data_IF_434416727927
#
_entry.id   IF_434416727927
#
_cell.length_a   1.000
_cell.length_b   1.000
_cell.length_c   1.000
_cell.angle_alpha   90.00
_cell.angle_beta   90.00
_cell.angle_gamma   90.00
#
_symmetry.space_group_name_H-M   'P 1'
#
loop_
_entity.id
_entity.type
_entity.pdbx_description
1 polymer ?
#
# COMPACT_ATOMS: atom_id res chain seq x y z
N UNK A 1 -12.59 3.90 9.37
CA UNK A 1 -11.25 3.17 9.27
C UNK A 1 -10.59 3.17 10.55
N UNK A 2 -10.04 2.29 11.19
CA UNK A 2 -9.19 2.66 12.65
C UNK A 2 -7.51 3.04 12.10
N UNK A 3 -7.37 3.47 13.20
CA UNK A 3 -5.67 4.40 12.91
C UNK A 3 -4.86 3.14 13.07
N UNK A 4 -4.52 1.81 13.66
CA UNK A 4 -4.08 0.74 13.96
C UNK A 4 -3.88 0.12 12.49
N UNK A 5 -5.35 -0.19 11.77
CA UNK A 5 -5.02 -1.02 10.47
C UNK A 5 -4.31 0.42 9.40
N UNK A 6 -4.54 1.58 9.08
CA UNK A 6 -3.67 2.13 8.50
C UNK A 6 -2.03 2.28 8.45
N UNK A 7 -2.31 2.16 10.13
CA UNK A 7 -0.41 2.36 10.17
C UNK A 7 0.46 0.68 10.09
N UNK A 8 -0.39 -0.03 10.22
CA UNK A 8 -0.11 -1.59 9.93
C UNK A 8 -0.29 -1.44 8.16
N UNK A 9 -1.10 -1.06 7.96
CA UNK A 9 -1.04 -1.38 5.82
C UNK A 9 0.22 -0.33 5.37
N UNK A 10 0.71 1.12 6.11
CA UNK A 10 1.80 1.95 5.87
C UNK A 10 3.24 0.81 6.38
N UNK A 11 2.96 0.12 7.16
CA UNK A 11 4.35 -0.62 7.71
C UNK A 11 4.78 -1.76 6.31
N UNK A 12 3.53 -2.63 6.59
CA UNK A 12 3.67 -3.41 4.95
C UNK A 12 3.93 -2.59 3.85
N UNK A 13 3.53 -1.87 3.22
CA UNK A 13 3.98 -1.05 1.71
C UNK A 13 4.94 -0.42 1.97
N UNK A 14 6.11 -0.03 3.53
CA UNK A 14 6.98 0.67 3.60
C UNK A 14 8.34 -0.48 3.59
N UNK A 15 7.94 -1.37 4.02
CA UNK A 15 8.77 -2.61 4.23
C UNK A 15 9.28 -3.92 3.06
N UNK A 16 7.90 -3.32 1.88
CA UNK A 16 7.85 -3.92 0.52
C UNK A 16 8.79 -3.23 -0.30
N UNK A 17 9.14 -1.85 0.26
CA UNK A 17 10.04 -0.71 -0.42
C UNK A 17 9.43 0.43 -0.96
N UNK A 18 8.29 0.87 -0.92
CA UNK A 18 7.20 1.65 -0.75
C UNK A 18 7.84 2.88 -0.18
N UNK A 19 8.41 4.03 -0.98
CA UNK A 19 8.95 5.39 -0.36
C UNK A 19 8.02 6.30 -0.13
N UNK A 20 6.47 6.38 -0.30
CA UNK A 20 5.55 7.53 -0.16
C UNK A 20 4.91 7.05 1.24
N UNK A 21 4.95 5.57 1.32
CA UNK A 21 4.35 4.77 2.54
C UNK A 21 5.98 5.16 3.77
N UNK A 22 6.84 5.06 3.68
CA UNK A 22 7.74 5.31 4.48
C UNK A 22 7.78 6.86 4.99
N UNK A 23 7.53 7.28 4.00
CA UNK A 23 7.49 8.85 4.44
C UNK A 23 6.08 9.23 4.82
N UNK A 24 5.20 8.61 4.71
CA UNK A 24 3.76 9.11 5.31
C UNK A 24 3.72 8.94 6.78
N UNK A 25 3.26 9.96 7.60
CA UNK A 25 2.95 10.25 9.03
C UNK A 25 2.05 8.77 9.63
N UNK A 26 1.88 7.98 10.48
CA UNK A 26 1.45 7.27 11.27
C UNK A 26 0.35 8.18 11.81
N UNK A 27 -0.57 7.98 11.83
CA UNK A 27 -1.97 8.20 12.39
C UNK A 27 -1.91 8.23 14.36
N UNK A 28 -2.15 8.34 14.89
CA UNK A 28 -2.25 9.16 16.55
C UNK A 28 -3.28 9.68 17.27
N UNK A 29 -3.93 9.87 18.42
CA UNK A 29 -4.84 10.29 18.94
C UNK A 29 -6.01 10.64 18.06
N UNK A 30 -6.21 9.60 17.27
CA UNK A 30 -7.95 9.83 16.40
C UNK A 30 -8.56 8.46 16.40
N UNK A 31 -9.85 8.26 16.76
CA UNK A 31 -10.83 7.20 16.80
C UNK A 31 -10.95 7.03 15.23
N UNK A 32 -10.88 7.44 14.42
CA UNK A 32 -11.11 7.00 12.93
C UNK A 32 -10.12 7.56 12.19
N UNK A 33 -10.39 6.97 11.17
CA UNK A 33 -9.33 7.55 9.72
C UNK A 33 -10.33 7.97 8.48
N UNK A 34 -10.43 8.47 7.72
CA UNK A 34 -11.22 8.31 6.30
C UNK A 34 -10.52 7.52 5.34
N UNK A 35 -11.17 6.87 4.59
CA UNK A 35 -11.48 5.87 3.91
C UNK A 35 -10.03 6.27 2.68
N UNK A 36 -10.19 7.49 2.46
CA UNK A 36 -9.87 8.24 1.26
C UNK A 36 -8.06 8.53 1.68
N UNK A 37 -7.89 8.33 3.03
CA UNK A 37 -6.12 8.20 3.48
C UNK A 37 -5.50 6.62 3.08
N UNK A 38 -6.57 5.73 3.17
CA UNK A 38 -6.40 4.34 2.87
C UNK A 38 -6.24 3.90 1.42
N UNK A 39 -6.87 4.62 0.39
CA UNK A 39 -7.12 4.48 -0.99
C UNK A 39 -5.81 5.17 -1.16
N UNK A 40 -5.73 6.79 -0.80
CA UNK A 40 -4.58 7.30 -1.18
C UNK A 40 -3.25 6.71 -1.13
N UNK A 41 -3.09 5.90 0.20
CA UNK A 41 -1.51 5.45 0.40
C UNK A 41 -1.57 4.16 -0.28
N UNK A 42 -2.85 3.27 -1.00
CA UNK A 42 -2.47 2.69 -1.33
C UNK A 42 -2.27 2.32 -3.36
N UNK A 43 -3.27 4.18 -3.35
CA UNK A 43 -2.88 4.06 -4.85
C UNK A 43 -1.21 4.79 -5.19
N UNK A 44 -0.46 5.24 -4.18
CA UNK A 44 0.23 6.00 -4.63
C UNK A 44 1.54 4.63 -4.51
N UNK A 45 1.76 3.74 -3.56
CA UNK A 45 2.59 2.59 -3.26
C UNK A 45 2.48 1.57 -4.68
N UNK A 46 1.18 2.08 -5.20
CA UNK A 46 0.98 0.69 -6.42
C UNK A 46 1.69 2.19 -7.92
N UNK A 47 1.47 2.44 -7.80
CA UNK A 47 2.19 3.73 -8.66
C UNK A 47 3.69 3.56 -8.26
N UNK A 48 4.05 3.50 -7.68
CA UNK A 48 5.41 3.17 -7.28
C UNK A 48 6.30 2.25 -7.75
N UNK A 49 5.37 0.75 -7.19
CA UNK A 49 5.39 -0.33 -7.44
C UNK A 49 5.95 -0.23 -8.76
N UNK A 50 4.38 -0.19 -9.40
CA UNK A 50 4.64 -0.48 -11.22
C UNK A 50 6.07 0.44 -11.83
N UNK A 51 6.04 1.39 -11.42
CA UNK A 51 7.57 1.84 -11.75
C UNK A 51 8.86 1.57 -11.15
N UNK A 52 8.71 1.07 -9.99
CA UNK A 52 10.24 -0.08 -9.71
C UNK A 52 10.24 -1.23 -10.20
N UNK A 53 9.02 -2.09 -10.86
CA UNK A 53 8.88 -3.33 -11.33
C UNK A 53 8.56 -2.86 -13.08
N UNK A 54 8.82 -2.02 -13.98
CA UNK A 54 8.94 -1.95 -14.79
C UNK A 54 9.89 -2.41 -15.99
N UNK A 55 11.08 -2.66 -15.38
CA UNK A 55 12.05 -3.32 -16.06
C UNK A 55 11.64 -4.66 -16.12
N UNK A 56 11.20 -5.31 -15.03
CA UNK A 56 10.71 -6.80 -15.26
C UNK A 56 9.70 -7.59 -16.71
N UNK A 57 10.10 -8.54 -16.90
CA UNK A 57 9.31 -9.09 -17.97
C UNK A 57 7.75 -9.21 -17.49
N UNK A 58 6.68 -9.62 -18.87
CA UNK A 58 5.45 -9.71 -18.90
C UNK A 58 4.77 -11.19 -17.60
N UNK A 59 5.92 -12.05 -17.52
CA UNK A 59 5.47 -13.01 -17.06
C UNK A 59 6.15 -13.01 -15.58
N UNK A 60 6.53 -12.11 -15.20
CA UNK A 60 7.29 -11.87 -13.68
C UNK A 60 6.29 -10.86 -13.34
N UNK A 61 4.90 -10.38 -13.78
CA UNK A 61 4.19 -9.39 -13.07
C UNK A 61 2.77 -9.95 -13.22
N UNK A 62 2.17 -9.19 -12.31
CA UNK A 62 0.66 -8.93 -12.29
C UNK A 62 0.34 -7.28 -11.75
N UNK A 63 -0.63 -7.25 -12.60
CA UNK A 63 -1.45 -6.16 -12.67
C UNK A 63 -0.19 -4.67 -12.77
N UNK A 64 0.93 -5.60 -13.56
CA UNK A 64 2.59 -4.19 -13.62
C UNK A 64 3.08 -4.05 -12.90
N UNK A 65 2.91 -4.54 -11.53
CA UNK A 65 3.85 -5.04 -10.30
C UNK A 65 4.39 -6.78 -10.04
N UNK A 66 5.63 -6.53 -9.81
CA UNK A 66 6.25 -8.32 -9.34
C UNK A 66 5.38 -8.76 -8.68
N UNK A 67 5.30 -10.13 -8.27
CA UNK A 67 4.13 -10.82 -7.78
C UNK A 67 4.28 -10.13 -5.83
N UNK A 68 5.19 -9.93 -5.33
CA UNK A 68 5.83 -9.52 -4.00
C UNK A 68 5.05 -8.20 -3.63
N UNK A 69 5.40 -7.34 -4.74
CA UNK A 69 4.86 -6.33 -4.67
C UNK A 69 3.04 -5.95 -4.41
N UNK A 70 2.86 -6.78 -5.85
CA UNK A 70 1.23 -6.99 -5.66
C UNK A 70 0.71 -7.99 -4.32
N UNK A 71 1.12 -8.54 -3.91
CA UNK A 71 1.11 -9.61 -2.62
C UNK A 71 1.05 -8.07 -1.46
N UNK A 72 1.97 -7.49 -1.32
CA UNK A 72 2.15 -6.55 0.01
C UNK A 72 0.98 -5.37 -0.28
N UNK A 73 0.60 -5.09 -1.43
CA UNK A 73 -0.57 -3.81 -1.73
C UNK A 73 -2.00 -4.43 -1.21
N UNK A 74 -2.03 -6.00 -1.84
CA UNK A 74 -3.36 -6.41 -1.49
C UNK A 74 -3.46 -6.71 -0.13
N UNK A 75 -2.30 -6.95 1.08
CA UNK A 75 -2.22 -7.59 2.32
C UNK A 75 -2.50 -5.72 3.12
N UNK A 76 -2.17 -4.84 2.49
CA UNK A 76 -2.34 -3.53 2.98
C UNK A 76 -3.82 -3.46 2.94
N UNK A 77 -4.08 -3.37 1.92
CA UNK A 77 -5.70 -2.99 1.73
C UNK A 77 -6.44 -3.98 2.63
N UNK A 78 -6.39 -5.26 2.83
CA UNK A 78 -6.96 -6.17 3.52
C UNK A 78 -6.59 -6.01 4.82
N UNK A 79 -5.66 -5.73 5.27
CA UNK A 79 -5.44 -4.56 6.55
C UNK A 79 -6.72 -3.92 7.09
N UNK A 80 -6.72 -2.81 6.10
CA UNK A 80 -7.43 -1.82 6.10
C UNK A 80 -9.03 -1.81 5.84
N UNK A 81 -9.50 -3.08 5.68
CA UNK A 81 -10.77 -3.38 5.17
C UNK A 81 -11.43 -3.05 3.88
N UNK A 82 -9.81 -2.71 3.24
CA UNK A 82 -10.44 -1.87 1.84
C UNK A 82 -10.28 -2.97 0.64
N UNK A 83 -11.44 -2.50 -0.26
CA UNK A 83 -11.87 -4.02 -1.44
C UNK A 83 -11.63 -3.21 -2.48
N UNK A 84 -12.27 -1.74 -2.49
CA UNK A 84 -12.06 -1.28 -3.69
C UNK A 84 -10.96 0.21 -3.65
N UNK A 85 -9.88 0.44 -4.39
CA UNK A 85 -8.96 1.40 -4.28
C UNK A 85 -8.23 1.71 -5.59
#
# INVERSE_FOLDING_TARGET
MKPAAYNQARSILANAGSQTAAKSHPVHGKDDVPVSYGTSLLAAARDEFRQADRHLPANQKKSDMSIPHYNAIHSAAKAMGIDRW
#
